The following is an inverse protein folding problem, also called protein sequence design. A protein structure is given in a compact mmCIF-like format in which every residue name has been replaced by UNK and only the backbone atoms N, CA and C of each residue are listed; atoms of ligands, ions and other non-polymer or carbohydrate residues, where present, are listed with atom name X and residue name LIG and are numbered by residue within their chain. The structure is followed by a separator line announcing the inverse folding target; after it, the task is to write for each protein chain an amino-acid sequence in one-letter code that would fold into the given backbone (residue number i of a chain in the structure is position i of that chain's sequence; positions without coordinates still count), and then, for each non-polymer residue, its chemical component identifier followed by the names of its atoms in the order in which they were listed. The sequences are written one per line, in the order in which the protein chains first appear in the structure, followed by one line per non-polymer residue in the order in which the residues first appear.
data_IF_620669198498
#
_entry.id   IF_620669198498
#
_cell.length_a   1.000
_cell.length_b   1.000
_cell.length_c   1.000
_cell.angle_alpha   90.00
_cell.angle_beta   90.00
_cell.angle_gamma   90.00
#
_symmetry.space_group_name_H-M   'P 1'
#
loop_
_entity.id
_entity.type
_entity.pdbx_description
1 polymer ?
#
# COMPACT_ATOMS: atom_id res chain seq x y z
N UNK A 1 23.68 32.29 15.90
CA UNK A 1 23.21 31.13 17.43
C UNK A 1 21.97 30.71 16.80
N UNK A 2 21.88 29.22 16.37
CA UNK A 2 20.80 29.06 15.98
C UNK A 2 20.10 28.52 17.07
N UNK A 3 18.95 28.22 17.49
CA UNK A 3 18.22 27.79 18.53
C UNK A 3 17.97 26.26 17.84
N UNK A 4 18.08 25.01 18.76
CA UNK A 4 17.81 23.69 18.28
C UNK A 4 16.38 23.12 18.50
N UNK A 5 15.15 24.13 18.39
CA UNK A 5 14.10 23.30 18.51
C UNK A 5 13.99 21.36 18.33
N UNK A 6 14.25 21.03 19.87
CA UNK A 6 13.68 19.31 19.41
C UNK A 6 12.17 19.18 19.67
N UNK A 7 11.83 18.48 18.07
CA UNK A 7 10.48 18.45 18.47
C UNK A 7 10.16 17.17 19.00
N UNK A 8 9.90 16.70 20.10
CA UNK A 8 9.26 15.79 21.09
C UNK A 8 7.80 15.67 20.46
N UNK A 9 7.98 14.06 19.83
CA UNK A 9 6.45 13.68 19.73
C UNK A 9 6.47 12.64 21.13
N UNK A 10 5.48 13.23 21.30
CA UNK A 10 4.71 12.60 22.69
C UNK A 10 3.36 11.38 22.14
N UNK A 11 3.71 9.95 21.85
CA UNK A 11 2.96 9.47 21.59
C UNK A 11 2.05 8.54 22.81
N UNK A 12 0.65 9.08 22.78
CA UNK A 12 -0.44 8.98 23.77
C UNK A 12 -0.77 7.25 23.65
N UNK A 13 -0.44 6.27 24.13
CA UNK A 13 -0.98 4.92 24.13
C UNK A 13 -1.45 4.41 25.08
N UNK A 14 -3.35 5.04 24.79
CA UNK A 14 -4.06 4.37 25.41
C UNK A 14 -4.81 3.13 25.46
N UNK A 15 -4.31 2.72 26.85
CA UNK A 15 -4.96 1.50 27.20
C UNK A 15 -6.07 1.41 27.60
N UNK A 16 -7.33 0.27 26.59
CA UNK A 16 -8.07 0.18 26.84
C UNK A 16 -8.05 -1.48 27.12
N UNK A 17 -8.53 -1.50 28.77
CA UNK A 17 -8.68 -2.50 29.58
C UNK A 17 -10.11 -3.71 29.21
N UNK A 18 -10.65 -4.55 28.42
CA UNK A 18 -12.02 -5.48 28.58
C UNK A 18 -12.18 -6.41 29.63
N UNK A 19 -12.64 -6.00 30.97
CA UNK A 19 -12.78 -6.85 31.40
C UNK A 19 -13.50 -7.85 30.68
N UNK A 20 -13.33 -8.86 30.70
CA UNK A 20 -14.36 -10.17 30.23
C UNK A 20 -15.07 -10.74 31.52
N UNK A 21 -16.66 -10.58 31.95
CA UNK A 21 -17.50 -11.29 32.74
C UNK A 21 -17.79 -12.76 31.89
N UNK A 22 -17.73 -13.68 32.34
CA UNK A 22 -18.09 -15.03 32.38
C UNK A 22 -19.31 -15.30 33.35
N UNK A 23 -20.17 -15.83 32.75
CA UNK A 23 -22.02 -16.49 33.35
C UNK A 23 -21.21 -17.70 33.04
N UNK A 24 -21.25 -18.59 33.88
CA UNK A 24 -21.68 -19.98 33.20
C UNK A 24 -23.33 -20.31 33.81
N UNK A 25 -23.96 -21.48 33.24
CA UNK A 25 -25.54 -21.12 33.46
C UNK A 25 -25.40 -22.92 32.96
N UNK A 26 -25.53 -23.82 34.07
CA UNK A 26 -25.36 -25.47 33.66
C UNK A 26 -26.96 -25.44 34.13
N UNK A 27 -27.36 -26.58 32.69
CA UNK A 27 -28.37 -27.30 32.56
C UNK A 27 -28.59 -28.74 32.33
N UNK A 28 -28.94 -29.46 33.16
CA UNK A 28 -29.10 -31.10 33.34
C UNK A 28 -29.32 -32.11 32.63
N UNK A 29 -28.45 -33.21 32.79
CA UNK A 29 -28.39 -34.34 31.88
C UNK A 29 -29.58 -34.88 31.79
N UNK A 30 -30.41 -35.55 30.35
CA UNK A 30 -31.43 -36.50 30.09
C UNK A 30 -30.71 -37.63 29.63
N UNK A 31 -31.45 -38.61 30.31
CA UNK A 31 -30.66 -40.58 30.60
C UNK A 31 -30.45 -40.83 28.72
N UNK A 32 -29.44 -41.88 28.83
CA UNK A 32 -29.39 -42.83 27.82
C UNK A 32 -30.43 -43.71 26.93
N UNK A 33 -30.87 -43.73 25.65
CA UNK A 33 -31.37 -44.59 24.84
C UNK A 33 -30.77 -45.79 24.67
N UNK A 34 -31.11 -47.26 24.42
CA UNK A 34 -30.04 -48.17 23.73
C UNK A 34 -29.80 -48.51 22.47
N UNK A 35 -28.79 -48.91 21.83
CA UNK A 35 -28.61 -49.41 20.81
C UNK A 35 -28.98 -50.22 20.30
N UNK A 36 -29.72 -49.82 18.83
CA UNK A 36 -29.89 -51.05 17.89
C UNK A 36 -28.53 -51.67 16.99
N UNK A 37 -28.36 -52.80 16.95
CA UNK A 37 -27.29 -53.33 16.44
C UNK A 37 -27.62 -53.43 14.80
N UNK A 38 -27.04 -52.42 14.19
CA UNK A 38 -27.14 -52.17 12.30
C UNK A 38 -26.51 -53.50 11.63
N UNK A 39 -26.99 -53.57 10.88
CA UNK A 39 -26.85 -54.40 9.63
C UNK A 39 -25.78 -54.76 8.85
N UNK A 40 -24.66 -55.63 8.40
CA UNK A 40 -23.40 -55.77 8.19
C UNK A 40 -23.53 -55.50 6.70
N UNK A 41 -24.13 -55.04 6.38
CA UNK A 41 -24.41 -55.29 4.60
C UNK A 41 -23.96 -53.54 3.19
N UNK A 42 -23.47 -52.98 4.39
CA UNK A 42 -23.47 -51.75 3.26
C UNK A 42 -21.96 -51.26 2.97
N UNK A 43 -21.62 -51.21 1.75
CA UNK A 43 -20.33 -50.77 1.84
C UNK A 43 -19.46 -49.17 2.03
N UNK A 44 -19.00 -48.96 3.01
CA UNK A 44 -18.97 -47.60 3.38
C UNK A 44 -17.77 -47.21 2.52
N UNK A 45 -18.49 -46.12 1.63
CA UNK A 45 -17.83 -45.66 0.93
C UNK A 45 -16.52 -44.33 1.30
N UNK A 46 -15.23 -44.40 1.29
CA UNK A 46 -14.55 -43.67 1.95
C UNK A 46 -15.17 -42.48 1.39
N UNK A 47 -15.15 -41.54 2.32
CA UNK A 47 -15.25 -40.38 3.01
C UNK A 47 -13.98 -39.61 2.16
N UNK A 48 -14.69 -38.56 1.18
CA UNK A 48 -13.25 -38.09 0.31
C UNK A 48 -12.09 -37.20 1.86
N UNK A 49 -10.84 -37.18 1.63
CA UNK A 49 -10.23 -36.80 2.64
C UNK A 49 -10.55 -34.79 2.78
N UNK A 50 -11.15 -34.57 4.16
CA UNK A 50 -11.32 -33.48 4.64
C UNK A 50 -10.03 -32.34 4.72
N UNK A 51 -10.31 -31.49 3.31
CA UNK A 51 -9.76 -30.65 2.88
C UNK A 51 -9.25 -29.52 4.81
N UNK A 52 -8.00 -29.94 5.01
CA UNK A 52 -7.85 -29.14 6.39
C UNK A 52 -8.03 -28.15 6.56
N UNK A 53 -9.00 -27.12 6.12
CA UNK A 53 -8.98 -26.26 6.46
C UNK A 53 -7.99 -24.97 7.15
N UNK A 54 -7.27 -24.50 6.46
CA UNK A 54 -5.94 -23.64 6.68
C UNK A 54 -6.24 -23.27 7.75
N UNK A 55 -5.63 -23.25 8.63
CA UNK A 55 -6.18 -22.01 10.18
C UNK A 55 -4.90 -20.68 9.88
N UNK A 56 -5.68 -19.63 9.14
CA UNK A 56 -5.12 -18.29 9.42
C UNK A 56 -4.69 -18.08 10.43
N UNK A 57 -4.70 -18.14 11.48
CA UNK A 57 -4.29 -17.60 12.63
C UNK A 57 -2.69 -18.21 12.81
N UNK A 58 -2.77 -19.35 11.80
CA UNK A 58 -1.08 -19.82 11.65
C UNK A 58 -0.47 -20.10 10.65
N UNK A 59 -0.65 -19.33 9.83
CA UNK A 59 -0.59 -19.18 7.80
C UNK A 59 1.23 -19.36 8.16
N UNK A 60 1.67 -18.09 8.32
CA UNK A 60 2.72 -17.99 8.48
C UNK A 60 3.88 -18.89 9.64
N UNK A 61 4.39 -19.69 8.88
CA UNK A 61 4.88 -20.87 8.91
C UNK A 61 7.07 -19.76 9.63
N UNK A 62 7.57 -19.01 9.19
CA UNK A 62 8.53 -18.13 8.85
C UNK A 62 8.72 -16.82 8.63
N UNK A 63 9.51 -15.85 9.19
CA UNK A 63 10.11 -14.95 8.99
C UNK A 63 11.05 -14.43 9.23
N UNK A 64 12.17 -13.91 7.97
CA UNK A 64 12.87 -13.78 8.20
C UNK A 64 13.48 -12.45 7.88
N UNK A 65 14.44 -11.76 8.38
CA UNK A 65 14.86 -10.59 7.40
C UNK A 65 16.53 -10.90 6.89
N UNK A 66 16.22 -10.35 5.70
CA UNK A 66 17.44 -10.51 4.88
C UNK A 66 18.48 -9.40 4.27
N UNK A 67 17.83 -8.50 5.21
CA UNK A 67 18.89 -6.71 5.49
C UNK A 67 18.12 -5.88 5.07
N UNK A 68 19.16 -4.41 4.95
CA UNK A 68 18.77 -3.59 4.32
C UNK A 68 18.36 -3.41 2.37
N UNK A 69 17.67 -3.51 2.65
CA UNK A 69 17.77 -2.87 0.81
C UNK A 69 18.12 -1.35 0.27
N UNK A 70 18.06 -0.68 1.31
CA UNK A 70 18.77 0.56 0.73
C UNK A 70 19.65 0.99 1.82
N UNK A 71 20.51 1.88 1.51
CA UNK A 71 21.80 2.93 2.55
C UNK A 71 22.91 1.98 2.83
N UNK A 72 24.08 1.79 3.26
CA UNK A 72 25.29 1.73 3.25
C UNK A 72 25.35 0.29 3.32
N UNK A 73 24.54 -0.23 4.32
CA UNK A 73 24.73 -1.98 5.04
C UNK A 73 23.38 -2.59 3.94
N UNK A 74 23.37 -1.89 2.60
CA UNK A 74 22.46 -2.59 1.79
C UNK A 74 23.07 -3.56 0.61
N UNK A 75 22.83 -4.78 0.23
CA UNK A 75 23.98 -5.24 -0.88
C UNK A 75 24.42 -4.17 -1.91
N UNK A 76 23.07 -3.47 -2.65
CA UNK A 76 23.48 -2.40 -3.21
C UNK A 76 24.25 -1.39 -2.92
N UNK A 77 24.45 -1.14 -2.03
CA UNK A 77 25.15 -0.18 -1.62
C UNK A 77 25.21 1.68 -2.15
N UNK A 78 23.24 1.62 -1.78
CA UNK A 78 23.27 2.72 -2.46
C UNK A 78 23.48 3.73 -1.95
N UNK A 79 23.34 3.89 -0.82
CA UNK A 79 24.57 5.44 -0.38
C UNK A 79 25.83 5.95 -1.41
N UNK A 80 26.28 5.04 -2.48
CA UNK A 80 26.83 5.60 -3.52
C UNK A 80 26.08 6.06 -4.72
N UNK A 81 24.75 6.00 -4.45
CA UNK A 81 23.45 7.11 -5.14
C UNK A 81 23.16 7.58 -4.87
N UNK A 82 23.62 8.20 -3.55
CA UNK A 82 23.12 9.46 -2.92
C UNK A 82 21.90 8.91 -2.07
N UNK A 83 21.53 7.84 -2.27
CA UNK A 83 20.82 7.18 -0.91
C UNK A 83 20.80 6.78 0.12
N UNK A 84 21.25 7.39 1.28
CA UNK A 84 21.57 6.63 2.02
C UNK A 84 20.36 6.84 2.96
N UNK A 85 19.54 7.14 2.92
CA UNK A 85 17.91 6.68 3.97
C UNK A 85 16.52 7.17 3.00
N UNK A 86 15.77 6.42 3.13
CA UNK A 86 14.17 6.31 2.25
C UNK A 86 13.66 5.37 3.33
N UNK A 87 12.52 5.55 2.36
CA UNK A 87 11.01 5.00 2.38
C UNK A 87 10.36 4.33 1.92
N UNK A 88 9.35 3.01 2.01
CA UNK A 88 8.08 2.53 1.14
C UNK A 88 9.15 1.77 0.45
N UNK A 89 9.54 1.71 -1.08
CA UNK A 89 10.04 0.96 -2.09
C UNK A 89 8.34 -0.15 -3.09
N UNK A 90 7.78 0.79 -3.46
CA UNK A 90 6.99 -0.08 -4.14
C UNK A 90 7.59 -0.92 -5.27
N UNK A 91 7.27 -1.90 -5.53
CA UNK A 91 8.17 -2.54 -6.68
C UNK A 91 6.88 -2.65 -8.21
N UNK A 92 7.77 -2.86 -8.52
CA UNK A 92 7.25 -2.57 -10.20
C UNK A 92 8.28 -3.73 -10.90
N UNK A 93 7.72 -4.98 -11.49
CA UNK A 93 8.45 -5.81 -12.33
C UNK A 93 8.13 -4.93 -14.04
N UNK A 94 8.80 -4.37 -14.31
CA UNK A 94 8.81 -3.99 -16.12
C UNK A 94 9.64 -4.71 -17.22
N UNK A 95 8.27 -5.49 -17.69
CA UNK A 95 8.78 -7.02 -17.99
C UNK A 95 9.70 -6.91 -19.47
N UNK A 96 9.36 -5.72 -20.38
CA UNK A 96 9.81 -5.14 -21.50
C UNK A 96 11.44 -5.35 -20.91
N UNK A 97 11.64 -4.84 -19.85
CA UNK A 97 13.19 -4.59 -20.15
C UNK A 97 14.00 -5.79 -19.03
N UNK A 98 13.21 -6.70 -18.34
CA UNK A 98 13.25 -7.52 -16.96
C UNK A 98 13.54 -6.82 -16.00
N UNK A 99 13.32 -5.81 -15.36
CA UNK A 99 13.87 -5.15 -14.30
C UNK A 99 12.69 -5.00 -13.41
N UNK A 100 12.98 -5.33 -12.28
CA UNK A 100 12.01 -4.76 -10.80
C UNK A 100 12.50 -3.22 -10.74
N UNK A 101 11.95 -2.55 -10.89
CA UNK A 101 11.72 -0.90 -10.14
C UNK A 101 11.29 -0.72 -8.40
N UNK A 102 11.76 -0.23 -8.34
CA UNK A 102 11.60 -0.09 -6.57
C UNK A 102 11.26 1.91 -6.51
N UNK A 103 10.08 2.54 -5.87
CA UNK A 103 9.77 3.55 -6.30
C UNK A 103 9.43 3.66 -4.47
N UNK A 104 10.67 4.66 -3.97
CA UNK A 104 10.72 5.25 -2.67
C UNK A 104 10.03 6.14 -2.69
N UNK A 105 9.49 6.55 -1.24
CA UNK A 105 9.16 8.17 -0.51
C UNK A 105 10.04 8.68 -0.58
N UNK A 106 10.16 9.90 0.78
CA UNK A 106 11.18 10.64 1.14
C UNK A 106 12.36 9.98 0.82
N UNK A 107 13.79 10.61 0.32
CA UNK A 107 15.01 10.19 0.42
C UNK A 107 16.16 11.28 0.76
N UNK A 108 17.05 10.50 0.90
CA UNK A 108 17.91 11.49 1.74
C UNK A 108 19.18 11.21 1.56
N UNK A 109 20.57 11.88 0.77
CA UNK A 109 21.76 11.64 1.25
C UNK A 109 22.31 10.73 2.46
N UNK A 110 21.74 10.47 4.02
CA UNK A 110 22.26 9.85 4.96
C UNK A 110 21.04 10.37 6.22
N UNK A 111 20.63 9.16 6.23
CA UNK A 111 19.13 9.04 7.13
C UNK A 111 17.91 9.63 6.51
N UNK A 112 17.91 11.21 8.00
CA UNK A 112 17.04 11.56 7.37
C UNK A 112 17.38 13.41 7.09
N UNK A 113 18.73 13.49 6.45
CA UNK A 113 19.65 14.46 6.50
C UNK A 113 20.08 14.39 4.85
N UNK A 114 20.84 15.89 4.66
CA UNK A 114 21.12 15.93 3.60
C UNK A 114 20.05 16.58 2.45
N UNK A 115 20.18 16.03 0.89
CA UNK A 115 19.49 16.13 -0.11
C UNK A 115 18.07 15.55 -0.29
N UNK A 116 17.71 16.36 -0.04
CA UNK A 116 15.54 15.54 0.46
C UNK A 116 15.27 15.61 -1.06
N UNK A 117 14.87 14.35 -1.97
CA UNK A 117 13.89 14.05 -2.73
C UNK A 117 12.77 13.60 -1.86
N UNK A 118 11.55 14.08 -2.66
CA UNK A 118 10.15 13.54 -2.37
C UNK A 118 10.12 11.85 -3.16
N UNK A 119 10.64 11.15 -3.70
CA UNK A 119 11.04 10.07 -4.06
C UNK A 119 11.96 9.80 -4.87
N UNK A 120 12.35 8.42 -5.41
CA UNK A 120 12.98 7.91 -6.23
C UNK A 120 13.13 6.76 -6.72
N UNK A 121 13.80 6.11 -7.52
CA UNK A 121 13.66 5.05 -8.70
C UNK A 121 14.51 4.22 -8.71
N UNK A 122 14.64 2.99 -7.74
CA UNK A 122 15.75 2.19 -7.90
C UNK A 122 15.54 0.90 -8.89
N UNK A 123 16.79 0.51 -9.49
CA UNK A 123 16.68 -0.50 -10.24
C UNK A 123 17.58 -1.62 -9.68
N UNK A 124 16.33 -3.00 -10.11
CA UNK A 124 17.56 -4.22 -9.62
C UNK A 124 16.94 -5.42 -10.61
N UNK A 125 18.12 -6.20 -11.20
CA UNK A 125 18.36 -7.12 -11.79
C UNK A 125 18.55 -8.10 -10.97
N UNK A 126 17.88 -8.35 -9.86
CA UNK A 126 18.16 -10.02 -9.29
C UNK A 126 17.59 -10.39 -9.16
N UNK A 127 18.24 -12.29 -9.40
CA UNK A 127 17.16 -12.69 -9.72
C UNK A 127 17.27 -13.56 -8.86
N UNK A 128 17.47 -13.82 -7.59
CA UNK A 128 17.53 -14.40 -6.34
C UNK A 128 17.25 -13.83 -4.87
N UNK A 129 16.72 -13.23 -4.75
CA UNK A 129 15.98 -12.50 -3.88
C UNK A 129 16.11 -13.53 -2.24
N UNK A 130 16.22 -14.96 -2.27
CA UNK A 130 16.88 -15.41 -1.30
C UNK A 130 18.16 -15.24 -0.16
N UNK A 131 19.01 -14.25 -0.88
CA UNK A 131 20.08 -13.86 -0.21
C UNK A 131 20.40 -12.57 0.22
N UNK A 132 19.17 -11.88 -0.15
CA UNK A 132 18.84 -10.17 0.07
C UNK A 132 18.32 -9.59 -1.26
N UNK A 133 18.23 -8.40 -1.48
CA UNK A 133 18.15 -7.67 -2.58
C UNK A 133 18.63 -6.02 -3.06
N UNK A 134 19.43 -6.94 -3.85
CA UNK A 134 20.57 -5.89 -4.68
C UNK A 134 19.84 -4.92 -5.37
N UNK A 135 19.48 -3.65 -5.12
CA UNK A 135 19.52 -2.10 -6.34
C UNK A 135 21.07 -1.89 -6.45
N UNK A 136 20.94 -2.44 -7.68
CA UNK A 136 22.10 -1.99 -8.47
C UNK A 136 22.25 -0.86 -9.36
N UNK A 137 21.13 0.07 -9.18
CA UNK A 137 21.45 1.40 -10.54
C UNK A 137 20.07 1.94 -9.80
N UNK A 138 19.85 3.41 -10.52
CA UNK A 138 19.14 3.84 -10.27
C UNK A 138 18.66 4.91 -11.52
N UNK A 139 17.33 5.96 -11.21
CA UNK A 139 17.45 6.67 -12.61
C UNK A 139 17.91 8.08 -11.96
N UNK A 140 18.77 8.34 -12.73
CA UNK A 140 19.76 9.41 -12.54
C UNK A 140 19.56 10.69 -13.48
N UNK A 141 19.67 11.87 -13.12
CA UNK A 141 19.78 12.71 -13.98
C UNK A 141 20.76 13.36 -14.53
N UNK A 142 21.27 14.22 -15.61
CA UNK A 142 22.30 14.44 -16.31
C UNK A 142 23.38 14.76 -15.82
N UNK A 143 23.49 14.83 -14.67
CA UNK A 143 24.74 15.35 -13.68
C UNK A 143 25.06 14.04 -12.98
N UNK A 144 24.28 12.61 -13.17
CA UNK A 144 24.81 11.74 -12.36
C UNK A 144 24.45 11.19 -10.95
N UNK A 145 23.33 12.49 -10.46
CA UNK A 145 23.00 12.58 -9.47
C UNK A 145 21.36 10.98 -9.45
N UNK A 146 20.64 10.46 -8.50
CA UNK A 146 19.59 9.78 -8.03
C UNK A 146 18.85 11.04 -8.64
N UNK A 147 17.56 11.23 -9.92
CA UNK A 147 16.84 12.20 -9.88
C UNK A 147 15.46 11.53 -9.27
N UNK A 148 14.62 12.47 -8.93
CA UNK A 148 13.03 11.97 -8.34
C UNK A 148 12.45 11.99 -9.63
N UNK A 149 11.07 11.22 -9.40
CA UNK A 149 9.82 11.25 -10.26
C UNK A 149 9.06 12.22 -10.11
N UNK A 150 8.60 12.83 -9.15
CA UNK A 150 8.27 14.25 -8.76
C UNK A 150 8.24 14.70 -7.40
N UNK A 151 8.80 16.07 -7.49
CA UNK A 151 9.01 16.69 -6.72
C UNK A 151 8.27 17.54 -5.93
N UNK A 152 8.02 17.41 -4.37
CA UNK A 152 7.48 18.28 -3.91
C UNK A 152 8.34 19.73 -2.94
N UNK A 153 7.42 20.46 -3.06
CA UNK A 153 8.32 21.96 -2.99
C UNK A 153 9.45 21.61 -1.22
N UNK A 154 8.82 21.12 -0.82
CA UNK A 154 9.99 21.08 0.72
C UNK A 154 8.96 21.93 1.86
N UNK A 155 7.84 22.20 1.70
CA UNK A 155 7.74 23.71 2.55
C UNK A 155 7.77 23.17 4.11
N UNK A 156 8.28 23.50 4.99
CA UNK A 156 8.06 22.94 6.39
C UNK A 156 7.39 23.94 7.09
N UNK A 157 7.54 24.83 6.49
CA UNK A 157 5.61 25.68 7.25
C UNK A 157 4.61 25.17 7.24
N UNK A 158 4.43 24.48 6.49
CA UNK A 158 2.74 23.93 5.94
C UNK A 158 2.13 25.04 5.35
N UNK A 159 2.12 25.60 4.54
CA UNK A 159 1.68 26.22 4.15
C UNK A 159 0.97 25.91 2.56
N UNK A 160 2.17 25.12 1.95
CA UNK A 160 1.57 24.79 0.42
C UNK A 160 2.10 23.29 0.54
N UNK A 161 3.04 23.01 0.27
CA UNK A 161 3.51 21.28 0.23
C UNK A 161 4.09 20.64 0.61
N UNK A 162 4.33 20.35 1.75
CA UNK A 162 5.77 19.73 2.37
C UNK A 162 6.43 18.40 1.39
N UNK A 163 5.69 17.23 0.75
CA UNK A 163 6.59 16.18 -0.23
C UNK A 163 5.29 15.72 -0.93
N UNK A 164 6.23 14.82 -1.92
CA UNK A 164 4.96 13.86 -3.04
C UNK A 164 5.49 12.50 -2.47
N UNK A 165 4.59 11.86 -2.15
CA UNK A 165 4.67 10.46 -1.43
C UNK A 165 4.14 9.81 -2.88
N UNK A 166 4.79 8.55 -2.91
CA UNK A 166 4.00 7.46 -3.95
C UNK A 166 3.21 6.63 -3.24
N UNK A 167 1.76 6.40 -3.52
CA UNK A 167 0.91 5.32 -3.47
C UNK A 167 0.87 4.22 -3.60
N UNK A 168 1.31 4.02 -4.91
CA UNK A 168 1.39 2.92 -5.93
C UNK A 168 1.45 2.90 -7.17
N UNK A 169 2.26 1.97 -7.86
CA UNK A 169 2.46 1.86 -9.10
C UNK A 169 2.15 0.23 -10.27
N UNK A 170 2.02 1.04 -10.99
CA UNK A 170 1.50 -0.28 -12.05
C UNK A 170 2.35 0.54 -13.85
N UNK A 171 2.43 -0.93 -14.16
CA UNK A 171 2.81 -1.28 -15.71
C UNK A 171 1.66 -1.43 -16.51
N UNK A 172 1.78 -0.77 -18.15
CA UNK A 172 0.43 -0.70 -18.46
C UNK A 172 0.74 -0.82 -20.18
N UNK A 173 0.99 -2.13 -20.74
CA UNK A 173 1.66 -2.16 -21.96
C UNK A 173 2.67 -1.14 -22.04
N UNK A 174 4.05 -1.42 -21.27
CA UNK A 174 5.39 -0.39 -21.05
C UNK A 174 5.03 1.06 -21.13
N UNK A 175 3.64 1.35 -20.58
CA UNK A 175 3.53 2.91 -20.06
C UNK A 175 4.04 2.90 -18.44
N UNK A 176 4.41 3.01 -17.94
CA UNK A 176 4.68 3.05 -16.36
C UNK A 176 4.20 4.39 -16.04
N UNK A 177 2.55 4.04 -14.52
CA UNK A 177 2.16 4.90 -14.07
C UNK A 177 2.63 4.86 -12.55
N UNK A 178 3.11 6.05 -11.83
CA UNK A 178 3.18 6.23 -10.53
C UNK A 178 2.12 6.95 -9.68
N UNK A 179 1.03 6.87 -9.00
CA UNK A 179 0.08 7.00 -8.14
C UNK A 179 1.07 7.80 -6.80
N UNK A 180 0.61 8.78 -6.20
CA UNK A 180 1.14 9.72 -5.43
C UNK A 180 0.02 10.90 -4.66
N UNK A 181 0.29 11.25 -3.23
CA UNK A 181 -0.41 12.23 -2.76
C UNK A 181 0.83 13.19 -2.31
N UNK A 182 -0.04 14.44 -2.19
CA UNK A 182 0.16 15.38 -1.93
C UNK A 182 0.10 15.69 -0.39
N UNK A 183 1.10 16.17 0.43
CA UNK A 183 1.29 16.30 1.58
C UNK A 183 1.59 17.83 1.68
N UNK A 184 0.20 18.64 2.78
CA UNK A 184 0.29 19.63 3.02
C UNK A 184 0.90 20.03 4.03
N UNK A 185 0.27 19.38 5.38
CA UNK A 185 0.90 19.48 6.51
C UNK A 185 0.96 18.15 7.81
N UNK A 186 2.04 17.41 8.10
CA UNK A 186 1.98 16.43 8.95
C UNK A 186 1.71 16.44 10.22
N UNK A 187 1.53 17.99 10.58
CA UNK A 187 1.12 18.14 12.16
C UNK A 187 -0.95 18.36 11.78
N UNK A 188 -1.57 18.06 10.69
CA UNK A 188 -2.62 18.62 10.47
C UNK A 188 -3.66 17.28 11.09
N UNK A 189 -4.95 17.46 11.17
CA UNK A 189 -5.32 16.19 11.50
C UNK A 189 -5.40 15.40 10.01
N UNK A 190 -5.66 13.73 10.58
CA UNK A 190 -5.30 13.50 9.47
C UNK A 190 -6.40 13.34 8.41
N UNK A 191 -7.21 13.57 8.39
CA UNK A 191 -8.24 14.07 7.11
C UNK A 191 -7.93 15.04 6.58
N UNK A 192 -7.26 16.14 6.84
CA UNK A 192 -6.76 17.49 6.25
C UNK A 192 -5.17 17.57 5.93
N UNK A 193 -4.71 16.39 6.28
CA UNK A 193 -2.96 16.22 5.96
C UNK A 193 -3.12 16.78 4.51
N UNK A 194 -3.41 15.77 3.63
CA UNK A 194 -2.85 15.36 2.31
C UNK A 194 -3.82 16.76 1.04
N UNK A 195 -3.08 17.37 0.30
CA UNK A 195 -4.08 18.27 -0.78
C UNK A 195 -4.61 17.20 -1.78
N UNK A 196 -3.97 16.34 -2.38
CA UNK A 196 -4.51 15.44 -3.54
C UNK A 196 -4.21 14.53 -3.51
N UNK A 197 -4.31 13.25 -4.24
CA UNK A 197 -3.77 12.16 -5.19
C UNK A 197 -3.64 12.56 -6.49
N UNK A 198 -2.55 12.22 -7.21
CA UNK A 198 -2.50 12.36 -8.19
C UNK A 198 -1.00 10.88 -9.27
N UNK A 199 -1.18 11.39 -10.05
CA UNK A 199 -0.64 10.68 -10.87
C UNK A 199 0.47 11.12 -12.11
N UNK A 200 2.24 10.31 -12.35
CA UNK A 200 2.08 10.70 -13.28
C UNK A 200 2.64 9.33 -14.27
N UNK A 201 3.17 9.54 -15.40
CA UNK A 201 3.56 8.32 -16.48
C UNK A 201 4.54 8.71 -17.07
N UNK A 202 4.86 7.59 -17.32
CA UNK A 202 6.18 7.57 -18.51
C UNK A 202 5.96 6.22 -19.17
N UNK A 203 6.84 7.04 -20.25
CA UNK A 203 6.79 6.02 -22.17
C UNK A 203 8.09 5.39 -22.30
N UNK A 204 9.30 5.75 -21.36
CA UNK A 204 10.68 5.69 -21.60
C UNK A 204 11.06 4.96 -20.97
N UNK A 205 10.43 4.02 -19.84
CA UNK A 205 11.04 3.11 -18.71
C UNK A 205 11.53 4.04 -17.87
N UNK A 206 10.78 5.16 -17.12
CA UNK A 206 11.11 6.18 -15.72
C UNK A 206 12.19 7.20 -16.60
N UNK A 207 12.54 7.31 -17.64
CA UNK A 207 13.76 8.43 -17.99
C UNK A 207 12.97 9.56 -17.85
N UNK A 208 11.84 9.73 -18.42
CA UNK A 208 11.17 10.94 -17.81
C UNK A 208 9.53 11.15 -17.55
N UNK A 209 8.90 12.59 -16.97
CA UNK A 209 8.06 11.68 -16.22
C UNK A 209 7.03 13.15 -16.60
N UNK A 210 5.78 12.84 -16.98
CA UNK A 210 4.17 13.88 -17.39
C UNK A 210 3.69 13.46 -16.02
N UNK A 211 2.68 15.03 -15.99
CA UNK A 211 1.63 14.56 -14.77
C UNK A 211 0.29 14.20 -15.71
N UNK A 212 -0.14 13.18 -15.35
CA UNK A 212 -1.98 12.80 -15.90
C UNK A 212 -2.47 13.61 -15.23
N UNK A 213 -2.93 14.89 -15.43
CA UNK A 213 -3.47 16.09 -14.94
C UNK A 213 -4.88 15.49 -14.59
N UNK A 214 -6.19 14.56 -15.19
CA UNK A 214 -7.27 14.76 -15.41
C UNK A 214 -7.55 13.59 -13.83
N UNK A 215 -6.11 12.69 -13.71
CA UNK A 215 -5.92 11.67 -12.30
C UNK A 215 -5.35 12.72 -11.16
N UNK A 216 -6.74 13.21 -10.99
CA UNK A 216 -6.24 13.97 -9.92
C UNK A 216 -7.44 13.71 -8.67
N UNK A 217 -7.47 13.34 -7.62
CA UNK A 217 -8.30 13.13 -6.43
C UNK A 217 -8.58 14.02 -5.58
N UNK A 218 -9.19 15.11 -5.51
CA UNK A 218 -8.93 16.54 -4.58
C UNK A 218 -9.54 16.14 -2.87
N UNK A 219 -8.62 16.46 -2.08
CA UNK A 219 -9.08 16.25 -0.34
C UNK A 219 -9.87 17.62 -0.02
N UNK A 220 -10.94 18.09 -0.10
CA UNK A 220 -12.09 19.19 0.15
C UNK A 220 -11.80 19.02 1.48
N UNK A 221 -11.39 18.29 2.52
CA UNK A 221 -11.28 18.39 3.78
C UNK A 221 -9.92 19.05 4.30
N UNK A 222 -8.78 19.17 3.43
CA UNK A 222 -7.73 19.91 3.47
C UNK A 222 -7.51 21.17 4.22
N UNK A 223 -6.59 20.97 5.32
CA UNK A 223 -6.40 22.72 5.40
C UNK A 223 -5.78 23.51 5.14
N UNK A 224 -5.29 23.60 3.35
CA UNK A 224 -4.70 24.01 2.89
C UNK A 224 -5.89 25.09 1.63
N UNK A 225 -5.42 26.28 1.31
CA UNK A 225 -6.71 27.01 0.70
C UNK A 225 -6.41 26.33 -0.81
N UNK A 226 -7.95 26.31 -1.01
CA UNK A 226 -8.66 25.95 -2.60
C UNK A 226 -7.72 26.59 -3.20
N UNK A 227 -6.89 27.85 -3.55
CA UNK A 227 -6.18 28.63 -4.41
C UNK A 227 -4.50 27.86 -4.73
N UNK A 228 -4.25 28.03 -2.94
CA UNK A 228 -3.37 26.89 -3.38
C UNK A 228 -3.07 25.53 -3.80
N UNK A 229 -4.33 24.95 -3.42
CA UNK A 229 -4.55 23.29 -3.88
C UNK A 229 -4.13 23.68 -5.54
N UNK A 230 -4.94 24.49 -6.25
CA UNK A 230 -5.22 24.84 -7.25
C UNK A 230 -4.03 24.85 -8.26
N UNK A 231 -2.95 25.99 -7.39
CA UNK A 231 -2.33 26.31 -8.01
C UNK A 231 -0.86 24.78 -8.31
N UNK A 232 -1.19 24.31 -6.99
CA UNK A 232 -0.55 22.57 -7.14
C UNK A 232 -0.43 21.87 -8.13
N UNK A 233 -2.18 21.81 -8.09
CA UNK A 233 -2.10 20.97 -9.49
C UNK A 233 -2.36 21.24 -11.06
N UNK A 234 -1.95 22.56 -10.87
CA UNK A 234 -1.57 22.85 -12.68
C UNK A 234 0.20 22.88 -13.10
N UNK A 235 0.96 22.92 -11.64
CA UNK A 235 2.28 22.57 -11.80
C UNK A 235 2.64 20.98 -12.73
N UNK A 236 3.62 21.11 -13.60
CA UNK A 236 4.31 20.09 -14.19
C UNK A 236 5.12 19.26 -13.38
N UNK A 237 5.51 18.28 -13.56
CA UNK A 237 6.09 17.18 -12.64
C UNK A 237 7.59 17.94 -11.88
N UNK A 238 8.58 18.39 -12.51
CA UNK A 238 9.00 19.91 -12.25
C UNK A 238 8.45 21.19 -11.20
N UNK A 239 7.51 20.65 -10.97
CA UNK A 239 7.09 21.71 -9.96
C UNK A 239 7.25 23.33 -10.82
N UNK A 240 7.30 23.45 -12.44
CA UNK A 240 6.91 24.44 -13.08
C UNK A 240 5.14 25.00 -13.24
N UNK A 241 4.90 25.99 -13.20
CA UNK A 241 3.67 26.20 -13.68
C UNK A 241 3.40 26.58 -14.91
N UNK A 242 2.59 25.71 -15.22
CA UNK A 242 1.80 25.87 -16.96
C UNK A 242 2.18 24.19 -17.37
N UNK A 243 1.09 23.33 -16.26
CA UNK A 243 0.75 21.82 -17.10
C UNK A 243 -0.98 22.36 -17.12
N UNK A 244 -1.89 21.74 -16.19
CA UNK A 244 -3.13 21.60 -16.37
C UNK A 244 -3.50 22.52 -15.62
N UNK A 245 -5.09 22.14 -16.57
CA UNK A 245 -6.33 23.35 -16.17
C UNK A 245 -7.21 22.48 -16.01
N UNK A 246 -7.49 21.75 -14.88
CA UNK A 246 -8.69 20.82 -14.30
C UNK A 246 -9.28 22.20 -13.44
N UNK A 247 -10.13 21.81 -13.09
CA UNK A 247 -11.43 22.48 -12.12
C UNK A 247 -11.26 21.48 -10.93
N UNK A 248 -10.69 21.72 -9.75
CA UNK A 248 -10.83 21.45 -8.34
C UNK A 248 -12.13 20.45 -7.85
N UNK A 249 -12.93 21.42 -8.52
CA UNK A 249 -14.49 20.90 -7.76
C UNK A 249 -15.25 19.57 -8.58
N UNK A 250 -14.64 19.66 -9.57
CA UNK A 250 -14.93 18.15 -10.37
C UNK A 250 -14.47 17.08 -10.02
N UNK A 251 -12.82 17.30 -9.13
CA UNK A 251 -12.15 16.38 -8.85
C UNK A 251 -12.25 16.10 -7.87
N UNK A 252 -13.45 16.19 -6.35
CA UNK A 252 -13.22 16.23 -4.94
C UNK A 252 -13.40 14.51 -4.94
N UNK A 253 -12.65 14.31 -4.29
CA UNK A 253 -12.52 12.35 -4.10
C UNK A 253 -11.94 12.33 -2.25
N UNK A 254 -12.34 12.89 -1.18
CA UNK A 254 -12.22 13.06 0.02
C UNK A 254 -11.36 11.29 0.31
N UNK A 255 -11.65 10.37 -0.01
CA UNK A 255 -11.24 9.04 0.64
C UNK A 255 -10.58 8.56 -0.74
N UNK A 256 -9.52 9.28 -1.11
CA UNK A 256 -9.10 8.58 -2.44
C UNK A 256 -7.88 9.35 -2.53
N UNK A 257 -7.02 10.06 -1.66
CA UNK A 257 -5.49 10.45 -1.86
C UNK A 257 -4.09 9.30 -1.71
N UNK A 258 -5.01 7.98 -1.55
CA UNK A 258 -3.65 7.22 -1.29
C UNK A 258 -4.41 6.24 -2.39
N UNK A 259 -3.46 5.48 -3.31
CA UNK A 259 -4.12 5.13 -4.56
C UNK A 259 -3.30 3.88 -4.59
N UNK A 260 -3.55 2.81 -4.35
CA UNK A 260 -2.82 1.24 -4.32
C UNK A 260 -3.45 0.74 -5.76
N UNK A 261 -2.99 1.07 -6.99
CA UNK A 261 -3.41 0.05 -8.30
C UNK A 261 -3.16 -1.16 -8.27
N UNK A 262 -3.55 -2.22 -8.78
CA UNK A 262 -3.36 -3.93 -9.01
C UNK A 262 -3.90 -3.98 -10.76
N UNK A 263 -3.15 -5.29 -11.30
CA UNK A 263 -3.78 -5.39 -12.13
C UNK A 263 -4.68 -6.84 -11.81
N UNK A 264 -6.07 -6.68 -12.54
CA UNK A 264 -7.46 -7.68 -12.07
C UNK A 264 -7.22 -8.95 -12.68
N UNK A 265 -6.48 -8.72 -14.05
CA UNK A 265 -6.18 -9.84 -14.94
C UNK A 265 -7.41 -10.30 -16.00
N UNK A 266 -8.45 -9.37 -15.85
CA UNK A 266 -9.44 -9.25 -16.82
C UNK A 266 -9.97 -8.04 -17.46
N UNK A 267 -8.81 -7.11 -17.77
CA UNK A 267 -9.04 -6.35 -17.95
C UNK A 267 -9.30 -4.65 -17.48
N UNK A 268 -8.78 -4.96 -16.54
CA UNK A 268 -9.45 -3.62 -15.38
C UNK A 268 -8.48 -3.93 -14.69
N UNK A 269 -7.97 -2.12 -14.47
CA UNK A 269 -6.86 -2.02 -13.33
C UNK A 269 -7.81 -1.71 -12.04
N UNK A 270 -7.63 -2.22 -10.78
CA UNK A 270 -8.28 -1.98 -9.92
C UNK A 270 -7.18 -1.41 -8.55
N UNK A 271 -7.70 -0.49 -7.98
CA UNK A 271 -7.21 0.45 -7.67
C UNK A 271 -7.86 0.53 -5.81
N UNK A 272 -6.73 0.20 -4.92
CA UNK A 272 -7.56 0.00 -3.26
C UNK A 272 -7.25 1.63 -3.37
N UNK A 273 -8.54 2.59 -2.42
CA UNK A 273 -8.25 4.06 -2.04
C UNK A 273 -8.21 4.07 -0.74
N UNK A 274 -7.62 4.60 -0.38
CA UNK A 274 -7.57 5.39 1.13
C UNK A 274 -7.97 6.67 1.75
N UNK A 275 -8.23 7.80 2.31
CA UNK A 275 -8.55 8.76 2.33
C UNK A 275 -8.19 9.34 4.06
N UNK A 276 -7.62 10.19 4.04
CA UNK A 276 -6.94 10.44 5.59
C UNK A 276 -5.97 9.92 6.09
N UNK A 277 -4.91 10.08 5.92
CA UNK A 277 -3.71 9.30 6.48
C UNK A 277 -3.71 8.42 7.58
N UNK A 278 -3.91 7.27 7.31
CA UNK A 278 -3.51 6.20 8.56
C UNK A 278 -4.92 6.47 9.19
N UNK A 279 -6.33 6.47 8.71
CA UNK A 279 -7.54 7.05 9.53
C UNK A 279 -8.52 6.05 9.35
N UNK A 280 -8.66 6.04 7.98
CA UNK A 280 -9.97 4.65 7.55
C UNK A 280 -9.44 3.32 6.52
N UNK A 281 -10.29 2.51 6.57
CA UNK A 281 -10.07 1.43 5.60
C UNK A 281 -10.27 1.64 3.88
N UNK A 282 -9.35 0.64 3.33
CA UNK A 282 -9.58 0.91 2.22
C UNK A 282 -11.15 0.77 1.30
N UNK A 283 -11.39 1.53 0.03
CA UNK A 283 -12.20 1.30 -0.95
C UNK A 283 -11.84 0.98 -2.25
N UNK A 284 -12.65 0.59 -3.09
CA UNK A 284 -12.23 -0.15 -4.12
C UNK A 284 -12.98 0.95 -5.42
N UNK A 285 -11.84 1.37 -6.34
CA UNK A 285 -12.39 1.60 -7.68
C UNK A 285 -11.82 0.66 -8.87
N UNK A 286 -12.26 0.74 -10.19
CA UNK A 286 -11.56 -0.11 -10.95
C UNK A 286 -12.43 1.30 -12.87
N UNK A 287 -11.44 0.47 -13.40
CA UNK A 287 -10.94 1.37 -14.58
C UNK A 287 -10.80 0.68 -15.55
N UNK A 288 -10.94 0.77 -17.29
CA UNK A 288 -10.65 -0.77 -18.14
C UNK A 288 -9.11 -0.22 -18.40
N UNK A 289 -8.33 -0.99 -18.78
CA UNK A 289 -7.43 -0.17 -18.72
C UNK A 289 -6.73 0.40 -20.06
N UNK A 290 -7.43 0.64 -21.46
CA UNK A 290 -7.08 1.37 -22.34
C UNK A 290 -8.44 3.12 -21.64
N UNK A 291 -8.72 3.02 -20.59
CA UNK A 291 -9.31 3.96 -19.94
C UNK A 291 -8.64 4.60 -18.94
N UNK A 292 -7.28 4.07 -18.72
CA UNK A 292 -6.47 4.08 -17.14
C UNK A 292 -6.56 5.97 -17.05
N UNK A 293 -6.36 6.77 -18.20
CA UNK A 293 -6.50 8.26 -18.00
C UNK A 293 -7.07 9.20 -17.70
N UNK A 294 -8.61 8.41 -18.22
CA UNK A 294 -9.86 8.84 -18.03
C UNK A 294 -10.55 8.86 -16.76
N UNK A 295 -10.56 10.18 -15.73
CA UNK A 295 -11.41 10.22 -14.66
C UNK A 295 -12.64 10.03 -14.93
N UNK A 296 -13.74 10.38 -15.65
CA UNK A 296 -14.79 9.98 -15.77
C UNK A 296 -15.34 8.83 -15.84
N UNK A 297 -14.10 7.78 -16.24
CA UNK A 297 -13.95 6.56 -16.81
C UNK A 297 -14.04 5.28 -15.43
N UNK A 298 -13.58 5.98 -14.75
CA UNK A 298 -13.59 4.96 -13.22
C UNK A 298 -15.01 4.78 -12.43
N UNK A 299 -15.05 3.83 -12.32
CA UNK A 299 -16.02 2.85 -11.81
C UNK A 299 -15.67 2.20 -10.14
N UNK A 300 -16.29 3.10 -9.24
CA UNK A 300 -16.37 3.05 -7.95
C UNK A 300 -17.30 1.79 -7.26
N UNK A 301 -16.82 1.29 -6.35
CA UNK A 301 -17.48 -0.06 -5.80
C UNK A 301 -18.15 0.30 -5.31
N UNK A 302 -19.57 -0.47 -4.92
CA UNK A 302 -20.44 0.21 -3.70
C UNK A 302 -21.05 -0.84 -2.94
N UNK A 303 -21.11 -1.96 -3.46
CA UNK A 303 -21.58 -3.24 -2.48
C UNK A 303 -21.51 -4.22 -3.40
N UNK A 304 -21.66 -5.78 -2.26
CA UNK A 304 -21.69 -7.17 -3.92
C UNK A 304 -23.29 -7.25 -3.45
N UNK A 305 -24.02 -7.30 -4.86
CA UNK A 305 -25.82 -7.53 -5.59
C UNK A 305 -26.10 -8.62 -4.44
N UNK A 306 -27.28 -9.11 -4.18
CA UNK A 306 -27.81 -10.14 -3.80
C UNK A 306 -27.53 -11.58 -5.23
N UNK A 307 -27.13 -11.53 -5.87
CA UNK A 307 -26.64 -12.30 -7.14
C UNK A 307 -25.04 -12.73 -6.36
N UNK A 308 -24.44 -12.14 -5.92
CA UNK A 308 -22.79 -12.69 -5.58
C UNK A 308 -21.93 -11.47 -5.85
N UNK A 309 -22.78 -10.94 -7.48
CA UNK A 309 -21.98 -9.76 -8.06
C UNK A 309 -21.67 -8.01 -7.66
N UNK A 310 -20.25 -7.70 -7.86
CA UNK A 310 -20.35 -6.50 -7.55
C UNK A 310 -21.03 -5.59 -8.02
N UNK A 311 -21.37 -4.69 -7.43
CA UNK A 311 -21.75 -3.06 -8.05
C UNK A 311 -21.48 -2.05 -7.90
N UNK A 312 -21.03 -1.44 -9.05
CA UNK A 312 -20.20 0.00 -8.66
C UNK A 312 -21.07 1.21 -9.44
N UNK A 313 -20.51 2.21 -9.61
CA UNK A 313 -21.17 3.48 -10.05
C UNK A 313 -19.88 4.09 -10.32
N UNK A 314 -19.89 4.69 -11.83
CA UNK A 314 -19.58 5.78 -12.46
C UNK A 314 -18.72 7.11 -12.43
N UNK A 315 -17.77 7.57 -12.17
CA UNK A 315 -17.30 9.04 -12.38
C UNK A 315 -18.06 9.59 -11.20
N UNK A 316 -18.18 10.85 -10.80
CA UNK A 316 -18.53 11.49 -10.23
C UNK A 316 -20.09 10.88 -9.51
N UNK A 317 -20.83 10.08 -9.78
CA UNK A 317 -22.04 9.58 -9.02
C UNK A 317 -21.20 8.26 -8.32
N UNK A 318 -20.23 7.97 -8.67
CA UNK A 318 -19.55 6.51 -7.80
C UNK A 318 -18.71 7.74 -6.52
N UNK A 319 -17.93 8.68 -6.61
CA UNK A 319 -17.16 9.32 -5.73
C UNK A 319 -18.46 9.69 -4.74
N UNK A 320 -19.08 10.96 -4.97
CA UNK A 320 -20.54 11.54 -4.03
C UNK A 320 -21.29 9.86 -3.32
N UNK A 321 -21.46 8.78 -3.90
CA UNK A 321 -21.82 7.93 -3.59
C UNK A 321 -20.67 7.28 -2.22
N UNK A 322 -19.52 7.43 -2.40
CA UNK A 322 -18.51 7.06 -1.47
C UNK A 322 -18.36 7.58 -0.10
N UNK A 323 -18.53 8.98 -0.54
CA UNK A 323 -17.96 10.10 0.46
C UNK A 323 -18.44 9.89 1.67
N UNK A 324 -17.66 9.45 2.68
CA UNK A 324 -17.96 9.75 4.23
C UNK A 324 -18.57 8.45 4.22
N UNK A 325 -18.63 7.48 3.48
CA UNK A 325 -19.51 6.13 4.09
C UNK A 325 -18.38 5.11 4.70
N UNK A 326 -18.46 4.44 5.64
CA UNK A 326 -17.52 3.41 6.23
C UNK A 326 -17.74 1.70 5.93
N UNK A 327 -19.22 2.11 5.33
CA UNK A 327 -19.66 0.63 4.82
C UNK A 327 -19.07 0.64 3.44
N UNK A 328 -18.78 0.91 2.42
CA UNK A 328 -17.72 0.75 1.45
C UNK A 328 -16.53 0.75 1.44
N UNK A 329 -15.98 0.69 3.08
CA UNK A 329 -15.24 0.26 3.02
C UNK A 329 -14.77 -1.49 3.12
N UNK A 330 -13.52 -1.96 2.50
CA UNK A 330 -13.39 -3.32 2.52
C UNK A 330 -13.17 -4.54 3.62
N UNK A 331 -12.12 -3.60 4.58
CA UNK A 331 -11.80 -3.29 5.63
C UNK A 331 -11.67 -2.56 6.70
N UNK A 332 -12.53 -2.85 7.90
CA UNK A 332 -12.85 -1.88 9.16
C UNK A 332 -11.44 -1.31 9.32
N UNK A 333 -10.37 -2.10 9.20
CA UNK A 333 -9.30 -1.29 9.91
C UNK A 333 -8.49 -0.33 9.51
N UNK A 334 -7.83 1.16 9.91
CA UNK A 334 -7.33 2.04 9.19
C UNK A 334 -5.67 1.67 8.77
N UNK A 335 -5.91 2.03 7.37
CA UNK A 335 -4.92 1.59 6.34
C UNK A 335 -4.24 3.27 6.32
N UNK A 336 -2.64 2.80 6.08
CA UNK A 336 -1.75 3.83 5.26
C UNK A 336 -1.53 2.72 4.23
N UNK A 337 0.20 3.44 3.97
CA UNK A 337 0.94 2.53 2.61
C UNK A 337 0.52 1.14 2.78
N UNK A 338 -0.07 0.34 1.53
CA UNK A 338 -0.65 -0.47 1.42
C UNK A 338 -0.05 -0.97 -0.05
N UNK A 339 0.05 -2.41 -0.02
CA UNK A 339 0.47 -3.00 -1.13
C UNK A 339 -0.63 -4.36 -1.40
N UNK A 340 -1.38 -4.75 -3.15
CA UNK A 340 -2.37 -5.12 -2.99
C UNK A 340 -1.73 -6.55 -4.18
N UNK A 341 -1.92 -7.60 -4.08
CA UNK A 341 -1.52 -8.56 -4.98
C UNK A 341 -2.42 -10.08 -5.11
N UNK A 342 -2.46 -10.46 -6.06
CA UNK A 342 -2.80 -11.94 -6.08
C UNK A 342 -1.73 -13.37 -5.66
N UNK A 343 -2.15 -13.93 -4.63
CA UNK A 343 -1.03 -15.31 -4.14
C UNK A 343 -1.87 -16.54 -4.54
N UNK A 344 -1.01 -17.00 -5.62
CA UNK A 344 -1.20 -18.39 -5.65
C UNK A 344 -1.45 -19.28 -5.26
N UNK A 345 -0.47 -19.53 -4.37
CA UNK A 345 -0.86 -20.80 -3.31
C UNK A 345 -1.92 -20.58 -2.25
N UNK A 346 -2.12 -19.70 -2.12
CA UNK A 346 -3.39 -19.40 -0.73
C UNK A 346 -4.58 -18.84 -2.17
N UNK A 347 -4.43 -18.97 -3.07
CA UNK A 347 -5.66 -18.39 -4.11
C UNK A 347 -6.58 -17.53 -3.68
N UNK A 348 -5.59 -16.10 -2.91
CA UNK A 348 -6.34 -15.28 -2.45
C UNK A 348 -5.72 -13.73 -3.33
N UNK A 349 -6.60 -13.13 -3.28
CA UNK A 349 -6.85 -11.62 -3.62
C UNK A 349 -6.30 -11.09 -2.03
N UNK A 350 -4.99 -10.52 -2.08
CA UNK A 350 -4.33 -9.88 -0.60
C UNK A 350 -3.85 -8.59 -0.54
N UNK A 351 -4.03 -7.80 0.54
CA UNK A 351 -3.92 -6.42 0.70
C UNK A 351 -3.14 -6.59 2.26
N UNK A 352 -1.71 -5.98 2.15
CA UNK A 352 -1.06 -5.83 3.25
C UNK A 352 -1.05 -4.52 3.94
N UNK A 353 -1.30 -4.10 4.66
CA UNK A 353 -0.75 -3.04 5.79
C UNK A 353 -0.06 -2.82 7.11
N UNK A 354 0.51 -1.64 7.47
CA UNK A 354 1.00 -1.99 9.02
C UNK A 354 -0.32 -1.38 10.05
N UNK A 355 -0.56 -2.17 11.09
CA UNK A 355 -1.41 -1.75 11.91
C UNK A 355 -0.91 -1.29 12.95
N UNK A 356 -0.64 -0.60 13.75
CA UNK A 356 0.31 0.33 14.75
C UNK A 356 0.42 -0.61 15.57
N UNK A 357 0.29 -2.00 15.45
CA UNK A 357 1.02 -3.11 16.35
C UNK A 357 1.84 -3.93 15.26
N UNK A 358 1.37 -4.08 14.26
CA UNK A 358 1.94 -5.34 13.43
C UNK A 358 1.78 -5.19 11.59
N UNK A 359 2.45 -6.14 11.02
CA UNK A 359 1.95 -5.91 9.69
C UNK A 359 1.05 -7.11 9.48
N UNK A 360 -0.21 -6.87 8.68
CA UNK A 360 -1.16 -7.48 8.66
C UNK A 360 -1.47 -7.62 7.15
N UNK A 361 -1.74 -8.68 6.68
CA UNK A 361 -2.20 -9.46 5.28
C UNK A 361 -4.01 -9.86 5.74
N UNK A 362 -4.56 -8.82 5.03
CA UNK A 362 -6.04 -9.23 4.39
C UNK A 362 -6.54 -9.72 3.42
N UNK A 363 -7.40 -10.93 3.52
CA UNK A 363 -7.12 -11.88 1.72
C UNK A 363 -8.38 -12.04 1.93
N UNK A 364 -9.19 -12.37 0.34
CA UNK A 364 -10.38 -12.57 0.08
C UNK A 364 -10.37 -13.40 -1.70
N UNK A 365 -11.63 -14.28 -1.67
CA UNK A 365 -11.68 -14.59 -2.97
C UNK A 365 -11.67 -14.17 -4.32
N UNK A 366 -12.39 -13.11 -3.93
CA UNK A 366 -12.38 -11.71 -5.03
C UNK A 366 -11.63 -10.38 -4.58
N UNK A 367 -11.39 -9.76 -5.93
CA UNK A 367 -10.83 -8.77 -5.57
C UNK A 367 -11.43 -7.73 -4.88
N UNK A 368 -12.32 -7.86 -5.17
CA UNK A 368 -13.60 -6.82 -4.05
C UNK A 368 -14.39 -7.20 -3.55
N UNK A 369 -13.59 -8.45 -2.14
CA UNK A 369 -13.58 -8.66 -1.66
C UNK A 369 -14.78 -10.15 -1.39
N UNK A 370 -15.75 -9.90 -0.01
CA UNK A 370 -15.13 -9.29 1.05
C UNK A 370 -13.79 -9.82 1.78
N UNK A 371 -13.23 -9.09 2.28
CA UNK A 371 -11.71 -9.06 3.08
C UNK A 371 -11.88 -9.88 4.58
N UNK A 372 -12.56 -10.36 4.28
CA UNK A 372 -12.98 -11.03 6.12
C UNK A 372 -11.66 -12.15 6.65
N UNK A 373 -10.75 -12.62 5.98
CA UNK A 373 -9.62 -13.38 6.67
C UNK A 373 -8.32 -12.40 6.23
N UNK A 374 -7.91 -12.75 7.46
CA UNK A 374 -7.03 -12.03 7.48
C UNK A 374 -5.45 -12.84 8.37
N UNK A 375 -4.27 -12.78 8.34
CA UNK A 375 -3.14 -13.31 9.11
C UNK A 375 -2.04 -11.86 9.40
N UNK A 376 -1.63 -12.21 10.76
CA UNK A 376 -0.35 -11.54 11.11
C UNK A 376 0.94 -11.63 10.36
N UNK A 377 1.20 -11.21 10.02
CA UNK A 377 2.93 -11.82 9.02
C UNK A 377 4.05 -11.33 10.06
N UNK A 378 4.16 -10.67 11.01
CA UNK A 378 4.87 -10.48 12.13
C UNK A 378 4.23 -8.85 13.04
N UNK A 379 4.06 -9.33 14.49
CA UNK A 379 4.37 -7.91 15.03
C UNK A 379 5.14 -6.63 15.21
N UNK A 380 5.13 -5.37 15.59
CA UNK A 380 5.96 -4.73 15.54
C UNK A 380 7.28 -4.62 16.30
N UNK A 381 7.25 -5.59 17.73
CA UNK A 381 7.49 -5.92 18.81
C UNK A 381 8.71 -6.99 18.18
N UNK A 382 8.42 -7.74 16.88
CA UNK A 382 9.08 -9.01 16.53
C UNK A 382 10.61 -8.23 16.37
N UNK A 383 11.96 -9.43 16.48
CA UNK A 383 12.94 -8.73 16.32
C UNK A 383 13.30 -9.09 15.01
N UNK A 384 12.76 -9.55 13.89
CA UNK A 384 12.60 -9.61 12.40
C UNK A 384 12.97 -7.62 12.02
N UNK A 385 12.77 -7.25 12.45
CA UNK A 385 13.17 -5.60 12.55
C UNK A 385 13.60 -4.72 13.35
N UNK A 386 14.93 -4.23 13.45
CA UNK A 386 15.20 -3.44 14.34
C UNK A 386 15.00 -2.70 15.12
N UNK A 387 13.55 -2.34 14.76
CA UNK A 387 12.63 -1.56 16.05
C UNK A 387 10.32 -1.97 15.73
N UNK A 388 9.99 -0.61 16.44
CA UNK A 388 8.45 -0.74 17.03
C UNK A 388 7.93 0.40 15.94
N UNK A 389 8.78 0.85 14.97
CA UNK A 389 8.12 2.04 14.21
C UNK A 389 8.60 1.37 12.94
N UNK A 390 7.66 0.31 12.79
CA UNK A 390 7.16 -0.57 11.03
C UNK A 390 6.42 0.02 10.58
N UNK A 391 6.24 0.10 8.69
CA UNK A 391 5.24 0.51 8.00
C UNK A 391 5.51 0.21 6.98
N UNK A 392 4.53 0.48 6.13
CA UNK A 392 4.64 0.59 4.48
C UNK A 392 5.45 -0.99 3.97
N UNK A 393 4.50 -2.06 3.82
CA UNK A 393 4.94 -3.59 3.47
C UNK A 393 4.65 -3.80 2.17
N UNK A 394 5.18 -3.28 1.32
CA UNK A 394 5.49 -3.57 0.16
C UNK A 394 5.52 -5.14 -0.97
N UNK A 395 5.12 -5.81 -1.72
CA UNK A 395 5.48 -6.69 -2.52
C UNK A 395 4.69 -6.72 -3.70
N UNK A 396 4.62 -7.50 -4.28
CA UNK A 396 3.92 -7.64 -6.08
C UNK A 396 4.26 -9.66 -6.28
N UNK A 397 3.24 -10.03 -7.34
CA UNK A 397 3.51 -11.24 -7.64
C UNK A 397 4.22 -11.76 -7.72
N UNK A 398 5.16 -11.16 -8.74
CA UNK A 398 6.33 -11.36 -9.05
C UNK A 398 7.87 -11.42 -7.61
N UNK A 399 7.48 -10.96 -6.56
CA UNK A 399 8.50 -11.32 -5.58
C UNK A 399 7.77 -12.18 -4.80
N UNK A 400 7.40 -13.71 -5.41
CA UNK A 400 7.33 -14.87 -4.71
C UNK A 400 7.37 -15.89 -5.53
N UNK A 401 7.91 -16.54 -5.00
CA UNK A 401 8.44 -17.85 -5.03
C UNK A 401 7.85 -19.18 -4.65
N UNK A 402 8.12 -20.50 -5.06
CA UNK A 402 6.70 -21.82 -4.90
C UNK A 402 5.32 -21.22 -5.16
N UNK A 403 4.89 -20.77 -6.38
CA UNK A 403 3.23 -20.38 -6.65
C UNK A 403 3.04 -19.19 -5.03
N UNK A 404 4.13 -18.61 -4.36
CA UNK A 404 3.44 -17.83 -3.49
C UNK A 404 3.41 -17.89 -2.16
N UNK A 405 4.20 -19.64 -1.91
CA UNK A 405 4.35 -20.20 -0.71
C UNK A 405 5.42 -19.36 0.34
N UNK A 406 6.26 -18.81 -0.58
CA UNK A 406 7.67 -17.79 -0.38
C UNK A 406 7.09 -16.79 -0.93
N UNK A 407 7.07 -15.24 -0.03
CA UNK A 407 6.98 -13.83 -0.11
C UNK A 407 8.07 -12.98 0.38
N UNK A 408 8.68 -12.13 -0.71
CA UNK A 408 8.92 -11.29 -0.08
C UNK A 408 8.61 -9.99 -0.06
N UNK A 409 8.86 -9.11 0.58
CA UNK A 409 8.57 -7.69 1.24
C UNK A 409 9.59 -6.98 2.14
N UNK A 410 9.30 -5.63 1.54
CA UNK A 410 10.03 -4.19 1.59
C UNK A 410 8.77 -4.18 3.26
N UNK A 411 9.49 -3.29 3.99
CA UNK A 411 9.03 -2.71 5.07
C UNK A 411 9.66 -1.81 5.74
N UNK A 412 9.23 -0.30 5.93
CA UNK A 412 9.81 0.65 6.49
C UNK A 412 10.15 0.76 7.90
N UNK A 413 11.29 1.73 8.17
CA UNK A 413 11.06 1.69 9.68
C UNK A 413 11.13 3.35 9.65
N UNK A 414 10.98 3.70 10.88
CA UNK A 414 11.42 5.48 11.42
C UNK A 414 12.54 5.63 11.90
N UNK A 415 13.04 4.64 12.92
CA UNK A 415 13.89 5.19 13.93
C UNK A 415 14.46 3.79 14.39
N UNK A 416 15.57 3.79 14.61
CA UNK A 416 17.28 4.09 14.04
C UNK A 416 17.44 4.38 12.58
N UNK A 417 17.10 3.68 11.61
CA UNK A 417 17.81 3.45 10.35
C UNK A 417 16.05 4.19 9.85
N UNK A 418 16.50 4.83 8.85
CA UNK A 418 15.30 5.38 7.84
C UNK A 418 15.51 4.41 6.73
N UNK A 419 15.40 3.40 6.77
CA UNK A 419 15.48 2.57 5.56
C UNK A 419 15.09 1.55 5.68
N UNK A 420 14.42 0.89 4.46
CA UNK A 420 13.25 -0.63 4.56
C UNK A 420 14.53 -1.97 4.56
N UNK A 421 13.71 -2.31 5.72
CA UNK A 421 14.62 -3.96 5.37
C UNK A 421 14.04 -4.58 4.56
N UNK A 422 14.50 -5.89 3.96
CA UNK A 422 13.87 -6.66 3.43
C UNK A 422 13.71 -7.81 4.17
N UNK A 423 12.18 -8.97 3.93
CA UNK A 423 11.80 -9.55 4.55
C UNK A 423 11.65 -10.78 3.87
N UNK A 424 11.73 -11.91 3.67
CA UNK A 424 11.46 -13.59 3.65
C UNK A 424 10.03 -13.78 4.61
N UNK A 425 8.87 -14.03 3.90
CA UNK A 425 8.22 -14.80 4.76
C UNK A 425 7.37 -16.12 4.00
N UNK A 426 7.27 -17.24 4.44
CA UNK A 426 7.47 -18.57 4.30
C UNK A 426 5.93 -18.78 5.10
N UNK A 427 4.91 -19.47 3.76
CA UNK A 427 4.01 -20.08 4.72
C UNK A 427 3.57 -21.46 4.70
N UNK A 428 2.66 -22.11 5.85
CA UNK A 428 2.62 -23.10 5.84
C UNK A 428 2.24 -24.05 4.39
#
# INVERSE_FOLDING_TARGET
MMNKSKLLFLSLVGILSFSACGTNTDTPDTPDNPENPGDPSTPVTPEPPKEETLSYDRLVYNVENLGFATGRESPGRTDEFDVGGCDLGYPLYVKEINKTYFFFGDTFTSGQTGHWRSNVVGISTDDNLSDGLTISDFILTTSGYTSYVINGHHDNSGFNEVTKIPTGVIDIDGTLYMYYFSMWDWNAARDNMMNYGGCVKSTDYGQTWERVYDLTWVNPECGNSKANIQSLINETADNELNGGNINIEDHYGFDMTQICPVDGKDGYVYLFLEGGYRNHGPKLARVLKQNIEVFSEYEYFTKIGTDGNPIYRKGSQGIAYLKGKTSTQLVSNPFGEMSAFYNAYLKKWCIMTATGSAIMMFMADHIYGPYDTRCMIFPSSSPVVPQNSIYAPMSIEEMQEENGKIMYLLTSTWLPYYNPSFIKVTFR
#
